data_IF_037954174750
#
_entry.id   IF_037954174750
#
_cell.length_a   1.000
_cell.length_b   1.000
_cell.length_c   1.000
_cell.angle_alpha   90.00
_cell.angle_beta   90.00
_cell.angle_gamma   90.00
#
_symmetry.space_group_name_H-M   'P 1'
#
loop_
_entity.id
_entity.type
_entity.pdbx_description
1 polymer ?
#
# COMPACT_ATOMS: atom_id res chain seq x y z
N UNK A 1 7.04 19.50 0.43
CA UNK A 1 7.42 19.10 1.68
C UNK A 1 6.69 17.61 1.78
N UNK A 2 7.56 16.28 2.35
CA UNK A 2 7.56 15.05 2.72
C UNK A 2 6.33 15.30 3.13
N UNK A 3 5.41 13.96 2.57
CA UNK A 3 3.97 13.96 3.01
C UNK A 3 4.72 12.58 4.63
N UNK A 4 5.43 11.82 4.40
CA UNK A 4 6.06 10.85 5.42
C UNK A 4 7.56 10.53 5.45
N UNK A 5 8.36 10.98 6.32
CA UNK A 5 9.42 10.64 5.93
C UNK A 5 10.02 8.94 7.43
N UNK A 6 10.47 8.03 7.39
CA UNK A 6 10.56 7.16 8.03
C UNK A 6 12.29 7.39 8.02
N UNK A 7 13.01 7.40 9.63
CA UNK A 7 14.30 7.29 9.81
C UNK A 7 14.18 6.20 11.07
N UNK A 8 15.66 5.44 10.44
CA UNK A 8 16.18 4.12 10.85
C UNK A 8 15.80 3.65 11.38
N UNK A 9 14.30 3.07 10.72
CA UNK A 9 13.36 2.17 10.90
C UNK A 9 14.02 0.56 11.10
N UNK A 10 14.14 -0.36 12.43
CA UNK A 10 14.67 -1.43 13.32
C UNK A 10 13.15 -2.25 13.39
N UNK A 11 13.41 -3.69 12.89
CA UNK A 11 12.27 -4.68 13.04
C UNK A 11 12.87 -6.02 13.12
N UNK A 12 12.63 -6.92 14.19
CA UNK A 12 13.34 -8.09 14.53
C UNK A 12 11.94 -9.01 15.03
N UNK A 13 12.13 -10.29 14.73
CA UNK A 13 11.29 -11.58 14.75
C UNK A 13 12.27 -12.40 15.59
N UNK A 14 12.30 -12.34 17.22
CA UNK A 14 13.58 -12.73 17.80
C UNK A 14 14.47 -12.73 17.37
N UNK A 15 15.60 -13.87 17.19
CA UNK A 15 16.76 -13.79 16.03
C UNK A 15 16.87 -13.09 15.04
N UNK A 16 15.74 -13.02 14.10
CA UNK A 16 15.85 -12.81 12.81
C UNK A 16 15.73 -10.84 12.83
N UNK A 17 16.86 -10.40 12.30
CA UNK A 17 16.58 -9.45 11.73
C UNK A 17 15.80 -9.57 10.35
N UNK A 18 14.57 -8.33 10.30
CA UNK A 18 14.29 -8.18 9.06
C UNK A 18 14.48 -6.54 8.57
N UNK A 19 14.37 -5.54 9.19
CA UNK A 19 14.61 -3.99 9.24
C UNK A 19 15.95 -3.42 9.67
N UNK A 20 16.87 -3.35 8.99
CA UNK A 20 17.93 -3.12 9.42
C UNK A 20 18.60 -1.53 9.08
N UNK A 21 18.02 -0.72 9.66
CA UNK A 21 17.91 1.02 9.41
C UNK A 21 17.76 1.19 8.34
N UNK A 22 16.43 1.58 7.94
CA UNK A 22 16.06 1.98 6.47
C UNK A 22 15.42 3.25 7.03
N UNK A 23 15.73 4.42 5.79
CA UNK A 23 15.18 5.42 5.59
C UNK A 23 14.07 5.15 4.51
N UNK A 24 12.86 6.35 4.58
CA UNK A 24 12.27 6.27 3.38
C UNK A 24 11.57 7.70 3.53
N UNK A 25 11.60 8.03 2.28
CA UNK A 25 11.19 9.50 1.93
C UNK A 25 9.61 9.54 0.93
N UNK A 26 8.78 10.03 1.28
CA UNK A 26 7.12 10.21 -0.05
C UNK A 26 6.99 11.33 0.59
N UNK A 27 6.67 11.98 -0.94
CA UNK A 27 5.94 13.28 -1.45
C UNK A 27 4.56 13.11 -1.60
N UNK A 28 3.98 14.48 -1.55
CA UNK A 28 2.31 13.91 -2.15
C UNK A 28 2.72 14.03 -3.32
N UNK A 29 1.85 13.26 -3.54
CA UNK A 29 1.49 12.47 -5.20
C UNK A 29 2.42 11.55 -5.86
N UNK A 30 3.52 11.14 -5.12
CA UNK A 30 4.69 10.19 -4.94
C UNK A 30 3.89 9.03 -5.33
N UNK A 31 4.65 7.91 -6.11
CA UNK A 31 4.49 6.70 -6.13
C UNK A 31 5.15 5.75 -6.22
N UNK A 32 5.51 5.21 -5.26
CA UNK A 32 6.80 4.68 -4.70
C UNK A 32 6.47 3.02 -5.15
N UNK A 33 7.29 2.30 -5.70
CA UNK A 33 7.44 1.09 -6.18
C UNK A 33 8.60 0.32 -5.14
N UNK A 34 7.88 -0.33 -4.34
CA UNK A 34 8.82 -1.23 -3.25
C UNK A 34 9.26 -2.64 -3.99
N UNK A 35 10.53 -2.73 -4.41
CA UNK A 35 10.81 -4.25 -5.30
C UNK A 35 11.59 -4.91 -4.32
N UNK A 36 11.85 -5.88 -4.45
CA UNK A 36 13.24 -6.86 -4.33
C UNK A 36 12.58 -8.33 -3.95
N UNK A 37 13.37 -9.82 -3.69
CA UNK A 37 12.87 -10.62 -3.38
C UNK A 37 12.20 -11.08 -2.35
N UNK A 38 11.60 -12.62 -2.24
CA UNK A 38 10.61 -12.48 -1.52
C UNK A 38 11.52 -12.83 0.43
N UNK A 39 11.04 -12.46 1.06
CA UNK A 39 11.63 -12.25 2.71
C UNK A 39 12.38 -11.02 2.76
N UNK A 40 12.56 -10.24 1.87
CA UNK A 40 13.37 -8.93 2.00
C UNK A 40 13.12 -7.93 2.86
N UNK A 41 11.61 -8.27 3.18
CA UNK A 41 10.90 -7.48 4.51
C UNK A 41 10.18 -5.94 4.37
N UNK A 42 9.57 -6.34 3.09
CA UNK A 42 8.94 -5.12 2.23
C UNK A 42 7.19 -5.33 2.54
N UNK A 43 6.83 -6.47 3.34
CA UNK A 43 5.22 -6.70 3.83
C UNK A 43 5.87 -6.04 4.95
N UNK A 44 6.93 -6.64 5.69
CA UNK A 44 7.24 -5.66 7.68
C UNK A 44 7.20 -4.53 7.21
N UNK A 45 7.54 -3.93 6.45
CA UNK A 45 8.07 -2.50 6.34
C UNK A 45 7.04 -1.86 6.02
N UNK A 46 5.90 -2.24 4.93
CA UNK A 46 4.33 -1.25 5.27
C UNK A 46 3.70 -1.48 6.81
N UNK A 47 3.97 -2.40 7.56
CA UNK A 47 3.04 -3.28 8.51
C UNK A 47 3.48 -2.52 9.58
N UNK A 48 4.71 -1.97 9.21
CA UNK A 48 5.04 -0.83 10.47
C UNK A 48 5.28 0.60 10.41
N UNK A 49 5.31 1.30 9.37
CA UNK A 49 4.61 2.07 9.42
C UNK A 49 3.32 2.54 9.20
N UNK A 50 2.26 1.68 9.06
CA UNK A 50 1.12 1.61 9.67
C UNK A 50 0.69 1.06 10.83
N UNK A 51 1.67 0.76 11.55
CA UNK A 51 1.71 0.14 12.74
C UNK A 51 0.20 -0.58 12.87
N UNK A 52 0.07 -2.03 11.99
CA UNK A 52 -0.33 -3.24 12.01
C UNK A 52 1.15 -4.17 12.62
N UNK A 53 2.21 -3.86 12.78
CA UNK A 53 3.44 -4.16 13.54
C UNK A 53 3.70 -3.10 14.31
N UNK A 54 4.55 -3.42 15.22
CA UNK A 54 5.22 -2.60 15.99
C UNK A 54 6.62 -2.55 15.63
N UNK A 55 7.59 -1.77 15.12
CA UNK A 55 8.71 -1.37 15.29
C UNK A 55 9.72 -1.91 16.09
N UNK A 56 10.89 -2.13 16.06
CA UNK A 56 11.98 -2.28 17.36
C UNK A 56 12.62 -0.89 17.90
N UNK A 57 12.57 0.08 16.60
CA UNK A 57 13.04 1.47 16.62
C UNK A 57 12.88 1.92 15.44
N UNK A 58 12.99 2.95 15.50
CA UNK A 58 13.46 4.26 14.52
C UNK A 58 11.83 5.32 14.64
N UNK A 59 12.19 6.10 13.72
CA UNK A 59 11.20 7.76 14.32
C UNK A 59 10.26 7.50 12.41
N UNK A 60 9.20 7.92 12.52
CA UNK A 60 7.89 8.37 11.52
C UNK A 60 7.63 10.07 11.41
N UNK A 61 8.03 10.80 10.78
CA UNK A 61 7.30 12.46 10.86
C UNK A 61 6.13 12.02 9.58
N UNK A 62 5.14 12.10 9.82
CA UNK A 62 3.91 12.22 8.89
C UNK A 62 2.91 13.40 9.31
N UNK A 63 2.74 14.02 8.21
CA UNK A 63 2.04 15.37 7.95
C UNK A 63 2.87 16.45 9.41
N UNK A 64 4.40 16.23 9.06
CA UNK A 64 5.19 16.72 10.01
C UNK A 64 4.85 16.54 11.27
N UNK A 65 4.29 15.58 11.73
CA UNK A 65 3.72 15.35 13.28
C UNK A 65 4.71 13.90 12.87
N UNK A 66 5.96 13.98 14.65
CA UNK A 66 6.80 13.07 14.88
C UNK A 66 6.46 12.35 15.89
N UNK A 67 6.56 10.57 15.46
CA UNK A 67 6.15 9.61 15.99
C UNK A 67 7.41 8.57 16.49
N UNK A 68 7.13 7.91 17.35
CA UNK A 68 8.33 7.11 17.81
C UNK A 68 7.94 5.73 17.34
N UNK A 69 7.79 4.80 16.15
CA UNK A 69 7.72 3.66 15.62
C UNK A 69 7.63 2.56 16.67
N UNK A 70 8.60 2.54 17.83
CA UNK A 70 8.79 1.43 18.71
C UNK A 70 7.55 1.99 20.20
N UNK A 71 6.80 3.02 20.38
CA UNK A 71 6.31 3.29 21.56
C UNK A 71 5.38 4.28 20.65
N UNK A 72 4.35 4.20 20.15
CA UNK A 72 3.27 5.58 19.79
C UNK A 72 2.08 4.81 20.55
N UNK A 73 1.16 6.10 21.04
CA UNK A 73 0.68 5.54 21.58
C UNK A 73 -0.85 5.35 20.92
N UNK A 74 -1.86 4.34 21.62
CA UNK A 74 -3.10 3.74 20.90
C UNK A 74 -3.62 5.39 19.90
N UNK A 75 -3.50 6.13 20.92
CA UNK A 75 -4.95 7.38 20.36
C UNK A 75 -4.16 7.58 19.14
N UNK A 76 -2.74 8.31 19.03
CA UNK A 76 -2.07 8.56 18.13
C UNK A 76 -1.86 7.30 17.01
N UNK A 77 -1.89 6.47 16.69
CA UNK A 77 -1.83 5.58 16.25
C UNK A 77 -3.22 5.35 15.15
N UNK A 78 -4.60 5.77 16.32
CA UNK A 78 -6.19 6.02 15.28
C UNK A 78 -5.72 6.97 14.87
N UNK A 79 -5.64 7.95 15.13
CA UNK A 79 -5.40 9.40 15.00
C UNK A 79 -4.73 9.23 13.31
N UNK A 80 -3.59 8.47 13.03
CA UNK A 80 -2.38 8.74 11.90
C UNK A 80 -3.36 7.81 11.19
N UNK A 81 -4.03 6.13 11.80
CA UNK A 81 -4.93 5.39 10.36
C UNK A 81 -6.15 6.16 10.18
N UNK A 82 -6.16 7.72 10.47
CA UNK A 82 -7.89 8.61 9.79
C UNK A 82 -6.79 8.78 8.34
N UNK A 83 -5.59 8.73 7.94
CA UNK A 83 -5.10 9.56 6.95
C UNK A 83 -4.13 8.77 6.28
N UNK A 84 -4.71 7.08 6.65
CA UNK A 84 -3.91 6.21 5.16
C UNK A 84 -4.53 4.97 5.70
N UNK A 85 -4.73 4.53 3.70
CA UNK A 85 -5.45 3.95 3.53
C UNK A 85 -4.05 2.12 3.28
N UNK A 86 -5.10 1.30 3.41
CA UNK A 86 -4.02 -0.21 3.63
C UNK A 86 -4.93 -0.96 2.68
N UNK A 87 -4.30 -1.75 1.55
CA UNK A 87 -4.80 -2.72 1.03
C UNK A 87 -3.62 -3.92 1.01
N UNK A 88 -4.52 -4.94 0.87
CA UNK A 88 -3.66 -6.32 1.57
C UNK A 88 -3.75 -7.16 0.32
N UNK A 89 -2.94 -8.20 0.89
CA UNK A 89 -2.60 -9.24 -0.48
C UNK A 89 -3.80 -10.08 -1.01
N UNK A 90 -4.55 -10.37 0.35
CA UNK A 90 -5.42 -11.46 0.45
C UNK A 90 -6.74 -10.83 0.81
N UNK A 91 -7.19 -9.45 0.18
CA UNK A 91 -8.20 -8.78 0.05
C UNK A 91 -9.07 -8.19 1.50
N UNK A 92 -8.64 -9.14 2.39
CA UNK A 92 -9.62 -9.15 4.04
C UNK A 92 -10.51 -8.53 4.32
N UNK A 93 -11.85 -9.01 3.10
CA UNK A 93 -12.77 -8.20 2.76
C UNK A 93 -13.67 -9.02 4.03
N UNK A 94 -14.57 -8.70 4.66
CA UNK A 94 -15.34 -8.67 5.73
C UNK A 94 -17.06 -9.94 4.99
N UNK A 95 -16.66 -11.49 4.99
CA UNK A 95 -17.10 -12.78 4.19
C UNK A 95 -18.83 -11.99 4.68
N UNK A 96 -19.14 -11.99 5.87
CA UNK A 96 -20.51 -11.33 5.80
C UNK A 96 -21.18 -10.09 6.02
N UNK A 97 -20.15 -9.46 4.54
CA UNK A 97 -21.21 -7.64 4.61
C UNK A 97 -20.30 -8.03 2.93
N UNK A 98 -21.62 -7.44 2.31
CA UNK A 98 -22.15 -6.74 1.00
C UNK A 98 -20.62 -6.13 0.60
N UNK A 99 -20.44 -6.00 -0.51
CA UNK A 99 -19.33 -4.81 -1.25
C UNK A 99 -19.43 -3.51 -0.86
N UNK A 100 -20.54 -2.65 -0.65
CA UNK A 100 -20.71 -1.52 -0.20
C UNK A 100 -20.73 -1.47 1.38
N UNK A 101 -21.23 -2.74 1.85
CA UNK A 101 -20.98 -2.67 3.32
C UNK A 101 -19.32 -2.72 3.99
N UNK A 102 -18.61 -3.44 2.98
CA UNK A 102 -17.56 -3.78 3.38
C UNK A 102 -16.38 -2.36 3.12
N UNK A 103 -16.81 -1.28 2.13
CA UNK A 103 -16.39 0.26 2.04
C UNK A 103 -17.15 0.54 3.24
N UNK A 104 -18.33 0.36 3.36
CA UNK A 104 -18.76 1.94 4.15
C UNK A 104 -18.46 1.33 5.85
N UNK A 105 -17.91 0.42 6.57
CA UNK A 105 -17.95 -0.03 7.72
C UNK A 105 -16.93 0.73 8.52
N UNK A 106 -15.73 1.15 7.83
CA UNK A 106 -14.57 1.91 8.07
C UNK A 106 -15.37 3.97 8.60
N UNK A 107 -16.22 4.28 7.89
CA UNK A 107 -16.87 5.43 7.75
C UNK A 107 -17.95 5.66 9.03
N UNK A 108 -19.31 4.64 9.17
CA UNK A 108 -19.65 4.14 10.09
C UNK A 108 -19.35 3.84 11.59
N UNK A 109 -18.55 2.80 11.79
CA UNK A 109 -17.75 2.36 12.97
C UNK A 109 -16.76 3.30 13.51
N UNK A 110 -15.86 4.00 12.80
CA UNK A 110 -14.56 4.55 12.87
C UNK A 110 -14.33 6.26 13.10
N UNK A 111 -15.08 6.44 12.32
CA UNK A 111 -15.61 7.97 12.13
C UNK A 111 -16.88 8.25 11.85
N UNK A 112 -17.94 7.88 13.20
CA UNK A 112 -19.30 7.95 13.01
C UNK A 112 -20.26 8.49 11.80
N UNK A 113 -19.68 8.56 10.72
CA UNK A 113 -20.35 8.95 9.81
C UNK A 113 -21.92 8.32 9.52
N UNK A 114 -22.77 9.06 9.24
CA UNK A 114 -23.86 8.50 9.10
C UNK A 114 -24.22 7.75 8.18
N UNK A 115 -25.19 6.44 8.26
CA UNK A 115 -25.26 5.65 7.18
C UNK A 115 -25.74 5.93 6.00
N UNK A 116 -26.21 7.14 5.96
CA UNK A 116 -26.81 7.23 4.17
C UNK A 116 -25.67 8.27 3.80
N UNK A 117 -24.92 9.13 4.19
CA UNK A 117 -23.42 9.38 3.68
C UNK A 117 -22.59 8.64 3.69
N UNK A 118 -22.28 7.41 4.46
CA UNK A 118 -21.68 6.51 3.94
C UNK A 118 -21.73 5.72 2.92
N UNK A 119 -23.00 5.54 2.29
CA UNK A 119 -23.96 4.76 1.57
C UNK A 119 -23.54 5.78 0.10
N UNK A 120 -23.59 6.81 0.51
CA UNK A 120 -23.30 7.99 -0.58
C UNK A 120 -21.68 7.53 -0.97
N UNK A 121 -20.88 8.02 0.14
CA UNK A 121 -19.61 7.49 0.03
C UNK A 121 -18.92 6.23 -1.15
N UNK A 122 -19.55 5.33 0.29
CA UNK A 122 -19.07 4.17 -0.65
C UNK A 122 -19.53 3.56 -2.04
N UNK A 123 -21.19 3.93 -2.73
CA UNK A 123 -21.05 3.90 -3.97
C UNK A 123 -20.16 4.57 -4.78
N UNK A 124 -19.96 5.68 -4.83
CA UNK A 124 -19.29 6.68 -5.61
C UNK A 124 -17.45 5.69 -5.45
N UNK A 125 -16.99 5.55 -4.33
CA UNK A 125 -16.00 4.88 -4.33
C UNK A 125 -16.16 2.98 -5.27
N UNK A 126 -16.78 2.62 -4.95
CA UNK A 126 -17.30 1.27 -5.66
C UNK A 126 -17.43 1.56 -7.19
N UNK A 127 -17.78 2.75 -7.87
CA UNK A 127 -18.10 3.41 -8.74
C UNK A 127 -16.66 3.55 -9.57
N UNK A 128 -15.80 4.44 -8.44
CA UNK A 128 -14.51 4.68 -9.24
C UNK A 128 -13.46 3.35 -9.47
N UNK A 129 -13.60 2.41 -8.80
CA UNK A 129 -13.05 0.65 -9.16
C UNK A 129 -14.33 0.18 -10.05
N UNK A 130 -15.03 0.44 -10.74
CA UNK A 130 -15.81 0.09 -11.71
C UNK A 130 -16.41 -1.61 -10.90
N UNK A 131 -16.99 -1.41 -10.08
CA UNK A 131 -17.50 -2.37 -8.47
C UNK A 131 -19.43 -1.71 -8.54
N UNK A 132 -19.60 -0.57 -8.97
CA UNK A 132 -20.99 -0.49 -8.61
C UNK A 132 -22.08 -0.98 -8.88
N UNK A 133 -22.19 -1.79 -9.92
CA UNK A 133 -23.46 -2.71 -10.04
C UNK A 133 -22.96 -4.50 -9.30
N UNK A 134 -22.02 -4.65 -8.43
CA UNK A 134 -22.08 -5.22 -7.47
C UNK A 134 -21.86 -4.88 -6.16
N UNK A 135 -22.50 -3.87 -5.99
CA UNK A 135 -22.19 -3.21 -4.34
C UNK A 135 -23.01 -4.46 -3.06
N UNK A 136 -24.12 -5.02 -3.98
CA UNK A 136 -25.33 -5.43 -3.14
C UNK A 136 -24.58 -7.20 -2.78
N UNK A 137 -23.52 -7.54 -3.35
CA UNK A 137 -22.71 -8.44 -3.82
C UNK A 137 -21.78 -8.94 -2.48
N UNK A 138 -21.92 -10.09 -2.02
CA UNK A 138 -20.90 -10.74 -0.86
C UNK A 138 -19.34 -11.43 -1.56
N UNK A 139 -18.74 -11.40 -0.85
CA UNK A 139 -16.82 -11.65 -1.30
C UNK A 139 -17.32 -13.01 -1.69
N UNK A 140 -17.95 -14.16 -1.79
CA UNK A 140 -18.12 -15.32 -1.96
C UNK A 140 -18.86 -15.42 -3.71
N UNK A 141 -18.90 -14.53 -3.90
CA UNK A 141 -20.37 -13.91 -4.91
C UNK A 141 -19.11 -13.09 -6.14
N UNK A 142 -18.04 -12.72 -6.19
CA UNK A 142 -16.84 -11.87 -6.29
C UNK A 142 -15.72 -12.68 -6.89
N UNK A 143 -14.99 -12.58 -8.17
CA UNK A 143 -13.58 -12.76 -8.54
C UNK A 143 -12.87 -12.41 -7.50
N UNK A 144 -11.69 -12.71 -7.59
CA UNK A 144 -10.19 -12.38 -6.67
C UNK A 144 -10.10 -10.77 -7.10
N UNK A 145 -10.00 -10.80 -8.52
CA UNK A 145 -9.75 -8.61 -9.40
C UNK A 145 -10.71 -8.09 -8.48
N UNK A 146 -12.10 -8.55 -8.43
CA UNK A 146 -13.47 -7.77 -8.10
C UNK A 146 -13.42 -7.83 -6.67
N UNK A 147 -12.68 -8.87 -5.81
CA UNK A 147 -12.34 -8.70 -4.16
C UNK A 147 -11.93 -7.47 -4.06
N UNK A 148 -10.50 -7.30 -4.91
CA UNK A 148 -9.11 -6.35 -4.29
C UNK A 148 -9.57 -5.13 -5.14
N UNK A 149 -10.46 -5.07 -5.86
CA UNK A 149 -11.03 -3.79 -6.65
C UNK A 149 -11.90 -3.16 -5.54
N UNK A 150 -12.68 -4.20 -4.32
CA UNK A 150 -13.61 -3.66 -3.30
C UNK A 150 -12.42 -3.12 -2.15
N UNK A 151 -11.32 -3.60 -1.85
CA UNK A 151 -10.22 -3.75 -0.85
C UNK A 151 -9.64 -1.97 -0.87
N UNK A 152 -9.91 -1.82 -2.07
CA UNK A 152 -8.83 -0.42 -2.81
C UNK A 152 -10.35 0.54 -2.55
N UNK A 153 -11.49 0.28 -2.75
CA UNK A 153 -12.68 0.86 -2.80
C UNK A 153 -12.84 1.54 -1.10
N UNK A 154 -12.72 0.28 -0.48
CA UNK A 154 -12.57 0.66 0.99
C UNK A 154 -11.55 1.30 1.68
N UNK A 155 -10.34 1.43 0.92
CA UNK A 155 -9.09 1.79 1.29
C UNK A 155 -9.55 3.80 1.47
N UNK A 156 -9.97 3.71 0.04
CA UNK A 156 -10.41 5.08 -0.87
C UNK A 156 -11.55 5.64 0.07
N UNK A 157 -12.50 5.01 0.29
CA UNK A 157 -13.79 5.49 1.01
C UNK A 157 -13.41 6.62 2.45
N UNK A 158 -12.01 6.11 3.04
CA UNK A 158 -12.10 7.07 4.14
C UNK A 158 -11.22 8.48 3.57
N UNK A 159 -11.19 8.60 2.43
CA UNK A 159 -10.17 10.05 2.04
C UNK A 159 -8.60 10.11 2.64
N UNK A 160 -7.78 9.17 2.26
CA UNK A 160 -6.59 8.90 2.92
C UNK A 160 -5.45 9.60 2.17
N UNK A 161 -4.50 10.80 2.64
CA UNK A 161 -3.34 11.16 2.19
C UNK A 161 -2.81 10.41 1.36
N UNK A 162 -2.57 9.26 2.23
CA UNK A 162 -1.47 7.80 1.08
C UNK A 162 -2.18 6.32 1.63
N UNK A 163 -1.78 6.03 0.40
CA UNK A 163 -2.33 4.31 0.23
C UNK A 163 -1.25 3.52 0.58
N UNK A 164 -1.26 2.51 1.34
CA UNK A 164 -0.19 1.29 1.30
C UNK A 164 -1.28 0.02 0.77
N UNK A 165 -0.03 -0.57 -0.78
CA UNK A 165 -0.70 -1.57 -0.99
C UNK A 165 0.53 -3.01 -0.97
N UNK A 166 0.06 -3.87 -0.06
CA UNK A 166 1.37 -4.80 0.07
C UNK A 166 0.45 -6.06 -1.22
N UNK A 167 1.71 -6.36 -2.00
CA UNK A 167 1.33 -6.95 -2.86
C UNK A 167 0.03 -7.18 -3.63
N UNK A 168 -0.85 -6.25 -3.94
CA UNK A 168 -2.19 -6.20 -4.16
C UNK A 168 -2.81 -6.91 -5.72
N UNK A 169 -1.84 -7.63 -6.19
CA UNK A 169 -2.29 -8.64 -7.19
C UNK A 169 -1.32 -9.92 -7.51
N UNK A 170 -0.74 -10.31 -6.41
CA UNK A 170 0.13 -11.70 -6.09
C UNK A 170 -0.92 -13.19 -5.40
N UNK A 171 -1.72 -12.58 -5.21
CA UNK A 171 -3.32 -13.63 -5.45
C UNK A 171 -4.19 -13.73 -6.49
N UNK A 172 -3.99 -13.33 -7.53
CA UNK A 172 -5.02 -13.31 -8.87
C UNK A 172 -4.04 -13.89 -9.97
N UNK A 173 -5.10 -14.14 -10.50
CA UNK A 173 -4.87 -14.80 -11.57
C UNK A 173 -4.48 -13.93 -12.72
N UNK A 174 -3.17 -14.17 -13.54
CA UNK A 174 -2.97 -13.32 -14.91
C UNK A 174 -3.41 -12.46 -15.71
N UNK A 175 -5.16 -13.15 -15.42
CA UNK A 175 -5.94 -12.08 -16.44
C UNK A 175 -6.81 -11.34 -15.81
N UNK A 176 -6.66 -11.40 -14.28
CA UNK A 176 -7.37 -10.65 -13.31
C UNK A 176 -6.03 -9.30 -12.89
N UNK A 177 -5.20 -9.50 -12.92
CA UNK A 177 -4.12 -8.50 -12.68
C UNK A 177 -4.51 -7.03 -13.34
N UNK A 178 -4.26 -7.39 -14.73
CA UNK A 178 -4.78 -5.89 -15.34
C UNK A 178 -5.85 -5.07 -15.02
N UNK A 179 -6.49 -5.36 -14.39
CA UNK A 179 -7.82 -4.83 -14.10
C UNK A 179 -7.76 -4.11 -12.75
N UNK A 180 -6.70 -4.84 -12.19
CA UNK A 180 -6.67 -3.97 -10.46
C UNK A 180 -5.52 -3.10 -10.65
N UNK A 181 -4.00 -3.11 -11.72
CA UNK A 181 -3.41 -2.40 -12.01
C UNK A 181 -4.23 -0.94 -12.94
N UNK A 182 -4.89 -1.30 -13.57
CA UNK A 182 -5.77 0.01 -14.43
C UNK A 182 -6.31 0.85 -13.10
N UNK A 183 -7.06 0.73 -12.02
CA UNK A 183 -7.77 1.06 -11.00
C UNK A 183 -6.04 1.88 -10.51
N UNK A 184 -5.51 1.20 -10.39
CA UNK A 184 -4.08 1.61 -9.52
C UNK A 184 -3.64 2.89 -10.15
N UNK A 185 -3.04 2.76 -11.85
CA UNK A 185 -2.94 3.28 -12.94
C UNK A 185 -3.29 4.96 -12.74
N UNK A 186 -4.84 4.98 -12.68
CA UNK A 186 -6.59 5.59 -12.68
C UNK A 186 -5.59 6.54 -11.32
N UNK A 187 -5.43 6.31 -9.75
CA UNK A 187 -5.06 6.59 -9.02
C UNK A 187 -4.32 7.64 -9.19
N UNK A 188 -2.77 6.72 -9.60
CA UNK A 188 -1.98 7.57 -10.00
C UNK A 188 -2.13 8.94 -10.49
N UNK A 189 -2.68 8.95 -11.55
CA UNK A 189 -2.93 10.21 -12.77
C UNK A 189 -3.67 10.97 -11.78
N UNK A 190 -4.61 10.57 -10.73
CA UNK A 190 -4.92 11.62 -9.53
C UNK A 190 -4.56 12.32 -9.07
N UNK A 191 -2.95 12.13 -9.07
CA UNK A 191 -2.52 12.26 -7.69
C UNK A 191 -2.44 11.89 -6.46
N UNK A 192 -3.20 10.87 -6.21
CA UNK A 192 -2.87 9.85 -4.96
C UNK A 192 -1.75 9.43 -4.70
N UNK A 193 -1.13 9.75 -3.61
CA UNK A 193 0.35 8.89 -3.04
C UNK A 193 0.24 7.34 -2.57
N UNK A 194 1.28 7.40 -3.12
CA UNK A 194 0.82 5.57 -2.86
C UNK A 194 2.30 4.83 -2.55
N UNK A 195 2.24 4.45 -2.08
CA UNK A 195 3.90 2.84 -1.39
C UNK A 195 3.24 1.47 -1.77
N UNK A 196 3.40 1.48 -2.61
CA UNK A 196 3.36 -0.13 -3.22
C UNK A 196 4.46 -1.35 -3.30
N UNK A 197 4.51 -2.57 -2.57
CA UNK A 197 4.81 -3.46 -2.67
C UNK A 197 4.38 -3.93 -3.91
N UNK A 198 5.22 -4.75 -5.22
CA UNK A 198 4.98 -5.38 -5.76
C UNK A 198 6.32 -6.01 -6.76
N UNK A 199 5.19 -7.13 -7.76
CA UNK A 199 6.31 -7.81 -8.59
C UNK A 199 6.33 -7.63 -10.13
N UNK A 200 4.85 -6.17 -10.09
CA UNK A 200 5.17 -6.34 -11.49
C UNK A 200 5.71 -4.66 -12.14
N UNK A 201 6.72 -5.51 -12.78
CA UNK A 201 8.00 -4.79 -13.59
C UNK A 201 6.98 -3.69 -14.15
N UNK A 202 5.65 -3.69 -15.26
CA UNK A 202 5.68 -2.79 -16.07
C UNK A 202 4.82 -2.05 -15.12
N UNK A 203 4.14 -2.01 -13.95
CA UNK A 203 3.58 -0.91 -13.34
C UNK A 203 4.94 -0.17 -12.45
N UNK A 204 6.04 -0.52 -11.89
CA UNK A 204 7.10 -0.20 -11.41
C UNK A 204 7.65 0.61 -12.32
N UNK A 205 7.84 0.28 -13.57
CA UNK A 205 8.70 1.09 -14.44
C UNK A 205 7.64 2.35 -14.93
N UNK A 206 5.90 2.02 -15.51
CA UNK A 206 5.49 2.98 -16.17
C UNK A 206 4.58 4.11 -15.88
N UNK A 207 4.52 3.82 -14.23
CA UNK A 207 3.49 4.25 -12.70
C UNK A 207 4.10 5.14 -11.81
N UNK A 208 5.57 4.40 -10.96
CA UNK A 208 5.69 5.17 -10.40
C UNK A 208 6.57 5.99 -10.51
N UNK A 209 6.89 7.10 -9.80
CA UNK A 209 7.71 8.29 -9.49
C UNK A 209 9.12 7.74 -9.06
N UNK A 210 9.37 6.90 -8.12
CA UNK A 210 10.13 6.73 -7.44
C UNK A 210 10.83 4.92 -7.07
N UNK A 211 11.40 4.11 -7.75
CA UNK A 211 11.49 2.81 -7.10
C UNK A 211 12.71 2.71 -6.47
N UNK A 212 12.69 1.61 -4.80
CA UNK A 212 13.17 1.05 -4.41
C UNK A 212 13.32 -0.68 -4.44
N UNK A 213 14.92 -0.80 -4.67
CA UNK A 213 15.08 -2.40 -4.28
C UNK A 213 15.59 -2.84 -2.94
N UNK A 214 14.73 -3.91 -2.10
CA UNK A 214 15.18 -3.92 -0.82
C UNK A 214 15.50 -5.47 -1.04
N UNK A 215 16.50 -5.72 -0.30
CA UNK A 215 17.16 -6.84 0.24
C UNK A 215 17.45 -6.86 1.57
N UNK A 216 17.45 -8.24 2.34
CA UNK A 216 17.97 -8.66 3.61
C UNK A 216 17.82 -7.45 5.00
N UNK A 217 16.67 -6.44 4.75
CA UNK A 217 16.55 -5.99 4.90
C UNK A 217 16.49 -4.13 5.58
N UNK A 218 17.39 -4.29 3.87
CA UNK A 218 18.11 -2.89 3.78
C UNK A 218 17.78 -2.35 1.85
N UNK A 219 17.94 -0.47 2.29
CA UNK A 219 17.38 -0.30 0.62
C UNK A 219 19.28 -0.70 -0.14
N UNK A 220 19.39 -1.11 -0.92
CA UNK A 220 20.29 -1.87 -1.92
C UNK A 220 20.52 -0.19 -3.00
N UNK A 221 19.51 0.15 -3.87
CA UNK A 221 18.94 1.01 -4.54
C UNK A 221 17.75 2.10 -4.64
N UNK A 222 17.82 2.72 -4.76
CA UNK A 222 16.88 3.58 -4.56
C UNK A 222 17.04 5.17 -6.07
N UNK A 223 15.83 5.36 -6.74
CA UNK A 223 15.53 6.47 -7.55
C UNK A 223 14.24 6.54 -8.36
N UNK A 224 14.76 8.05 -8.99
CA UNK A 224 13.91 7.79 -10.14
C UNK A 224 13.32 6.53 -10.79
N UNK A 225 12.21 6.11 -11.36
CA UNK A 225 11.33 4.86 -11.77
C UNK A 225 12.55 4.74 -13.57
N UNK A 226 12.60 6.23 -14.53
CA UNK A 226 13.08 6.00 -15.67
C UNK A 226 14.94 5.67 -14.84
N UNK A 227 15.59 6.42 -14.16
CA UNK A 227 16.75 6.02 -13.56
C UNK A 227 17.51 4.72 -13.25
N UNK A 228 16.29 3.96 -12.62
CA UNK A 228 16.10 2.75 -11.73
C UNK A 228 16.53 1.56 -12.68
N UNK A 229 15.28 1.60 -13.69
CA UNK A 229 15.27 0.61 -14.84
C UNK A 229 16.44 1.03 -16.31
N UNK A 230 17.10 2.16 -16.82
CA UNK A 230 17.81 2.39 -17.67
C UNK A 230 18.56 2.55 -16.98
N UNK A 231 19.17 2.96 -16.19
CA UNK A 231 20.78 3.08 -15.81
C UNK A 231 21.01 2.63 -14.14
N UNK A 232 20.73 1.25 -13.71
CA UNK A 232 20.92 0.89 -12.38
C UNK A 232 22.30 0.69 -12.14
N UNK A 233 22.69 1.33 -11.42
CA UNK A 233 24.07 1.69 -10.61
C UNK A 233 24.75 0.35 -9.79
N UNK A 234 24.16 -0.37 -9.54
CA UNK A 234 24.27 -1.57 -8.08
C UNK A 234 24.21 -2.64 -9.19
N UNK A 235 25.27 -3.41 -9.54
CA UNK A 235 25.62 -5.49 -9.82
C UNK A 235 24.06 -5.70 -9.48
N UNK A 236 24.15 -5.82 -8.03
CA UNK A 236 22.85 -6.58 -7.50
C UNK A 236 21.58 -6.25 -8.15
N UNK A 237 21.24 -4.85 -8.52
CA UNK A 237 20.14 -4.38 -9.04
C UNK A 237 19.61 -5.04 -10.96
N UNK A 238 20.90 -4.85 -11.37
CA UNK A 238 21.02 -5.49 -12.32
C UNK A 238 20.57 -6.86 -12.98
N UNK A 239 21.26 -7.63 -11.53
CA UNK A 239 21.36 -8.97 -11.50
C UNK A 239 19.53 -9.16 -11.54
N UNK A 240 18.88 -8.35 -10.41
CA UNK A 240 17.59 -8.47 -10.13
C UNK A 240 16.60 -7.80 -11.31
N UNK A 241 17.02 -7.11 -12.39
CA UNK A 241 15.98 -6.94 -13.41
C UNK A 241 16.52 -7.95 -13.99
N UNK A 242 16.94 -8.21 -14.92
CA UNK A 242 17.87 -9.32 -15.63
C UNK A 242 17.12 -10.36 -15.47
N UNK A 243 16.73 -10.68 -14.08
CA UNK A 243 16.11 -12.15 -13.69
C UNK A 243 14.25 -11.82 -13.88
N UNK A 244 13.97 -10.91 -13.44
CA UNK A 244 12.85 -10.47 -13.84
C UNK A 244 11.91 -10.61 -15.37
N UNK A 245 13.27 -10.24 -16.22
CA UNK A 245 12.66 -10.10 -17.65
C UNK A 245 12.72 -11.67 -18.05
N UNK A 246 13.57 -12.84 -17.20
CA UNK A 246 13.61 -13.77 -18.48
C UNK A 246 11.93 -14.65 -17.88
#
# INVERSE_FOLDING_TARGET
>A
MALLEIKDIHKSFGNLNVLNGMDLTVNKGDVIAILGPSGSGKTTLLRCINYLETANAGTMIFNGKSYDLSNTSKKDVAQLRKHTGFVFQNYNLFANKTALQNVTLGLTVARNVSKEEANTIGMQMLEKVGMKDRATYYPSQLSGGQQQRVAIARALATNPDIIYFDEPTSALDPELIQEVLSVMKTLANEGMTMVVVTHEMAFAKNVSSHVILMEKGKIVEEGSSKNFFENPKQERTKDFLRKEEM
#
